data_IF_021269075019
#
_entry.id   IF_021269075019
#
_cell.length_a   1.000
_cell.length_b   1.000
_cell.length_c   1.000
_cell.angle_alpha   90.00
_cell.angle_beta   90.00
_cell.angle_gamma   90.00
#
_symmetry.space_group_name_H-M   'P 1'
#
loop_
_entity.id
_entity.type
_entity.pdbx_description
1 polymer ?
#
# COMPACT_ATOMS: atom_id res chain seq x y z
N UNK A 1 -9.52 -19.89 0.07
CA UNK A 1 -9.18 -19.63 1.62
C UNK A 1 -7.90 -19.71 1.76
N UNK A 2 -6.94 -20.30 1.60
CA UNK A 2 -6.00 -19.67 2.07
C UNK A 2 -4.92 -18.52 1.50
N UNK A 3 -5.22 -17.78 0.25
CA UNK A 3 -4.85 -16.63 -0.28
C UNK A 3 -5.45 -15.47 1.00
N UNK A 4 -6.09 -15.81 1.08
CA UNK A 4 -7.43 -14.50 2.19
C UNK A 4 -6.46 -15.00 3.30
N UNK A 5 -5.96 -16.14 4.19
CA UNK A 5 -5.55 -16.51 5.49
C UNK A 5 -4.19 -15.31 5.11
N UNK A 6 -3.52 -15.97 3.94
CA UNK A 6 -2.28 -15.24 3.97
C UNK A 6 -2.30 -13.87 3.88
N UNK A 7 -3.22 -12.80 3.26
CA UNK A 7 -3.57 -11.58 2.94
C UNK A 7 -3.54 -11.05 3.96
N UNK A 8 -4.43 -11.40 5.27
CA UNK A 8 -4.93 -11.22 6.37
C UNK A 8 -3.53 -11.34 7.62
N UNK A 9 -2.43 -12.24 7.31
CA UNK A 9 -1.06 -12.39 7.93
C UNK A 9 -0.38 -11.26 7.83
N UNK A 10 -0.39 -11.03 6.15
CA UNK A 10 0.82 -10.02 5.63
C UNK A 10 0.31 -8.64 6.76
N UNK A 11 -1.32 -7.88 6.04
CA UNK A 11 -1.28 -7.27 6.82
C UNK A 11 -1.82 -6.48 8.15
N UNK A 12 -2.13 -7.76 8.68
CA UNK A 12 -1.65 -8.25 10.40
C UNK A 12 -0.28 -7.60 11.09
N UNK A 13 0.34 -8.22 10.16
CA UNK A 13 2.03 -7.97 10.61
C UNK A 13 2.52 -6.70 10.17
N UNK A 14 1.73 -5.82 8.82
CA UNK A 14 2.23 -4.23 8.53
C UNK A 14 1.86 -3.52 9.51
N UNK A 15 0.30 -3.68 9.44
CA UNK A 15 -0.09 -2.74 10.94
C UNK A 15 0.26 -2.82 12.54
N UNK A 16 0.80 -3.95 12.69
CA UNK A 16 1.91 -4.23 13.57
C UNK A 16 3.33 -3.54 14.12
N UNK A 17 3.91 -3.94 12.46
CA UNK A 17 4.74 -3.17 12.40
C UNK A 17 4.93 -1.73 12.38
N UNK A 18 4.39 -1.08 11.74
CA UNK A 18 4.34 0.27 11.48
C UNK A 18 3.32 1.09 12.68
N UNK A 19 2.59 0.34 13.60
CA UNK A 19 2.30 1.38 14.83
C UNK A 19 3.28 1.15 15.52
N UNK A 20 3.93 0.07 15.79
CA UNK A 20 5.13 -0.32 16.59
C UNK A 20 6.26 0.94 16.07
N UNK A 21 6.43 1.23 14.75
CA UNK A 21 7.24 2.46 14.62
C UNK A 21 6.80 3.42 14.95
N UNK A 22 5.12 3.74 15.03
CA UNK A 22 4.87 4.47 15.77
C UNK A 22 5.28 5.15 16.97
N UNK A 23 4.77 4.15 18.00
CA UNK A 23 5.09 4.01 19.31
C UNK A 23 6.97 4.19 19.71
N UNK A 24 7.76 3.63 18.51
CA UNK A 24 8.88 3.88 18.75
C UNK A 24 9.28 5.19 18.11
N UNK A 25 9.06 5.97 17.34
CA UNK A 25 9.41 7.45 17.37
C UNK A 25 9.22 8.53 18.45
N UNK A 26 7.72 7.91 19.00
CA UNK A 26 7.10 8.73 20.22
C UNK A 26 8.04 8.69 21.51
N UNK A 27 8.34 7.11 21.59
CA UNK A 27 9.26 6.68 22.78
C UNK A 27 10.76 7.66 22.60
N UNK A 28 11.24 7.50 21.32
CA UNK A 28 12.44 8.36 20.84
C UNK A 28 12.46 9.75 21.19
N UNK A 29 11.23 10.40 20.88
CA UNK A 29 11.10 11.70 21.33
C UNK A 29 10.94 12.16 22.73
N UNK A 30 10.02 11.45 23.63
CA UNK A 30 9.71 11.41 24.89
C UNK A 30 10.93 11.29 26.01
N UNK A 31 11.38 9.96 25.87
CA UNK A 31 12.53 9.23 26.30
C UNK A 31 14.16 9.71 26.50
N UNK A 32 14.21 10.45 25.10
CA UNK A 32 15.69 10.09 24.62
C UNK A 32 16.04 12.00 24.29
N UNK A 33 14.93 12.29 24.12
CA UNK A 33 14.87 13.83 23.17
C UNK A 33 14.38 14.48 24.39
N UNK A 34 14.12 15.92 23.90
CA UNK A 34 13.18 17.06 24.46
C UNK A 34 11.67 17.03 24.72
N UNK A 35 11.02 16.02 24.67
CA UNK A 35 9.53 16.08 24.07
C UNK A 35 9.41 16.63 22.68
N UNK A 36 7.98 17.25 23.05
CA UNK A 36 7.56 18.08 21.71
C UNK A 36 6.88 19.03 22.39
N UNK A 37 7.35 20.56 21.81
CA UNK A 37 6.56 21.68 22.19
C UNK A 37 6.88 22.66 20.40
N UNK A 38 6.11 23.90 20.65
CA UNK A 38 6.10 24.84 19.00
C UNK A 38 6.36 25.64 19.94
N UNK A 39 7.70 26.04 19.95
CA UNK A 39 9.24 26.85 20.94
C UNK A 39 9.94 27.43 19.93
N UNK A 40 10.41 27.07 18.48
CA UNK A 40 11.41 27.12 17.71
C UNK A 40 12.69 26.27 18.46
N UNK A 41 12.17 25.72 19.25
CA UNK A 41 13.59 25.01 19.76
C UNK A 41 13.57 23.21 19.27
N UNK A 42 14.60 22.43 20.01
CA UNK A 42 14.63 21.24 19.37
C UNK A 42 13.46 19.86 19.90
N UNK A 43 12.74 20.77 20.57
CA UNK A 43 11.11 20.18 21.00
C UNK A 43 10.13 20.24 19.92
N UNK A 44 10.48 21.74 19.20
CA UNK A 44 9.54 21.76 17.76
C UNK A 44 10.31 20.75 17.31
N UNK A 45 11.44 20.66 16.54
CA UNK A 45 11.94 19.55 15.86
C UNK A 45 11.59 18.53 15.77
N UNK A 46 11.64 17.86 17.14
CA UNK A 46 10.88 16.68 16.98
C UNK A 46 9.56 16.23 16.56
N UNK A 47 8.85 17.07 16.45
CA UNK A 47 7.37 17.18 15.70
C UNK A 47 7.77 16.88 14.05
N UNK A 48 9.16 16.58 13.99
CA UNK A 48 9.57 16.50 11.82
C UNK A 48 9.56 14.85 12.37
N UNK A 49 10.36 14.05 12.80
CA UNK A 49 10.12 12.76 12.82
C UNK A 49 9.10 12.38 13.26
N UNK A 50 8.39 12.52 13.90
CA UNK A 50 7.55 11.97 14.69
C UNK A 50 5.96 11.96 13.40
N UNK A 51 5.56 13.32 12.61
CA UNK A 51 4.37 13.56 11.85
C UNK A 51 5.14 12.60 10.21
N UNK A 52 6.47 12.87 10.08
CA UNK A 52 6.93 12.57 9.09
C UNK A 52 6.66 10.73 8.88
N UNK A 53 6.67 10.20 9.81
CA UNK A 53 6.69 8.47 10.25
C UNK A 53 5.10 8.35 10.45
N UNK A 54 3.99 9.06 11.19
CA UNK A 54 3.04 8.83 11.22
C UNK A 54 2.23 8.83 9.92
N UNK A 55 2.36 10.20 9.79
CA UNK A 55 1.99 10.61 7.93
C UNK A 55 1.94 10.45 6.90
N UNK A 56 3.43 10.51 6.99
CA UNK A 56 3.99 9.89 5.03
C UNK A 56 4.64 8.68 5.61
N UNK A 57 4.90 8.02 6.30
CA UNK A 57 5.09 6.41 6.36
C UNK A 57 3.46 5.49 6.44
N UNK A 58 3.04 5.32 8.17
CA UNK A 58 2.29 4.89 8.38
C UNK A 58 0.85 4.80 7.46
N UNK A 59 0.21 6.42 7.80
CA UNK A 59 -0.81 6.77 7.03
C UNK A 59 -0.69 6.53 5.93
N UNK A 60 0.36 6.83 4.70
CA UNK A 60 0.11 6.76 3.55
C UNK A 60 -0.03 5.08 3.32
N UNK A 61 1.04 4.53 3.90
CA UNK A 61 1.41 2.79 3.87
C UNK A 61 -0.23 2.15 3.51
N UNK A 62 -1.16 3.16 4.93
CA UNK A 62 -2.22 2.16 4.81
C UNK A 62 -3.32 2.41 3.61
N UNK A 63 -3.17 4.18 3.19
CA UNK A 63 -4.20 4.73 1.96
C UNK A 63 -3.75 3.92 0.90
N UNK A 64 -2.54 3.43 0.14
CA UNK A 64 -1.65 2.35 -0.80
C UNK A 64 -2.36 1.30 -0.51
N UNK A 65 -2.67 0.28 0.52
CA UNK A 65 -2.81 -0.52 0.25
C UNK A 65 -4.35 -1.21 0.61
N UNK A 66 -5.32 0.48 0.76
CA UNK A 66 -7.02 0.08 1.33
C UNK A 66 -7.41 -0.37 0.15
N UNK A 67 -7.33 -0.32 -1.02
CA UNK A 67 -8.20 -0.80 -2.15
C UNK A 67 -7.93 -2.44 -2.29
N UNK A 68 -6.60 -3.08 -1.39
CA UNK A 68 -6.54 -4.20 -1.42
C UNK A 68 -7.22 -5.09 -0.78
N UNK A 69 -7.79 -4.41 0.64
CA UNK A 69 -8.81 -4.92 1.61
C UNK A 69 -9.92 -5.86 0.91
N UNK A 70 -10.04 -7.33 1.09
CA UNK A 70 -11.10 -8.15 0.21
C UNK A 70 -12.35 -7.87 0.88
N UNK A 71 -12.66 -7.43 2.39
CA UNK A 71 -14.45 -6.86 2.93
C UNK A 71 -14.70 -6.20 2.16
N UNK A 72 -13.55 -4.95 1.49
CA UNK A 72 -14.03 -3.67 0.64
C UNK A 72 -14.61 -3.94 -0.78
N UNK A 73 -14.26 -4.62 -1.48
CA UNK A 73 -14.65 -4.81 -2.75
C UNK A 73 -16.35 -4.88 -2.83
N UNK A 74 -17.15 -5.65 -2.16
CA UNK A 74 -18.03 -5.12 -1.98
C UNK A 74 -19.15 -3.86 -1.83
N UNK A 75 -17.84 -2.80 -1.55
CA UNK A 75 -18.04 -1.98 -0.89
C UNK A 75 -18.40 -1.16 -2.15
N UNK A 76 -18.70 0.49 -2.14
CA UNK A 76 -18.90 1.55 -3.73
C UNK A 76 -17.57 1.85 -3.66
N UNK A 77 -16.87 1.98 -5.17
CA UNK A 77 -16.48 2.17 -5.24
C UNK A 77 -15.63 3.41 -5.54
N UNK A 78 -16.58 4.95 -5.52
CA UNK A 78 -16.53 5.58 -4.56
C UNK A 78 -16.18 5.99 -3.27
N UNK A 79 -16.86 5.36 -2.58
CA UNK A 79 -16.29 5.50 -1.24
C UNK A 79 -15.34 5.10 -0.81
N UNK A 80 -14.50 3.97 -1.76
CA UNK A 80 -12.81 3.46 -1.56
C UNK A 80 -12.33 5.07 -2.09
N UNK A 81 -12.60 5.11 -2.72
CA UNK A 81 -11.96 6.69 -4.05
C UNK A 81 -12.11 7.73 -2.26
N UNK A 82 -12.94 7.73 -1.96
CA UNK A 82 -13.12 9.04 -0.38
C UNK A 82 -12.17 8.61 -0.11
N UNK A 83 -12.45 7.12 0.58
CA UNK A 83 -11.40 6.88 2.16
C UNK A 83 -10.11 6.95 1.10
N UNK A 84 -9.76 6.20 0.09
CA UNK A 84 -8.38 6.55 -0.36
C UNK A 84 -7.41 8.38 -0.31
N UNK A 85 -8.62 8.62 -1.56
CA UNK A 85 -8.00 10.54 -1.25
C UNK A 85 -7.94 10.73 0.22
N UNK A 86 -9.12 11.00 1.12
CA UNK A 86 -8.93 11.64 2.55
C UNK A 86 -7.67 10.83 3.12
N UNK A 87 -7.37 9.39 3.34
CA UNK A 87 -6.05 8.89 3.88
C UNK A 87 -5.08 9.88 3.62
N UNK A 88 -4.59 9.77 2.16
CA UNK A 88 -3.78 10.66 1.53
C UNK A 88 -3.77 11.98 1.64
N UNK A 89 -4.88 13.14 1.81
CA UNK A 89 -4.58 14.28 2.29
C UNK A 89 -4.74 14.80 3.90
N UNK A 90 -5.13 13.51 4.77
CA UNK A 90 -4.46 13.93 6.08
C UNK A 90 -2.61 13.51 6.12
N UNK A 91 -2.26 12.27 5.29
CA UNK A 91 -1.10 12.26 5.43
C UNK A 91 0.10 13.28 4.92
N UNK A 92 -0.94 14.07 4.04
CA UNK A 92 -0.43 15.62 3.57
C UNK A 92 0.01 16.53 4.64
N UNK A 93 -1.35 16.97 4.88
CA UNK A 93 -1.18 18.09 6.21
C UNK A 93 -0.29 17.50 7.50
N UNK A 94 -0.03 16.94 8.09
CA UNK A 94 0.75 15.90 8.88
C UNK A 94 2.31 15.96 8.27
N UNK A 95 2.83 15.99 7.03
CA UNK A 95 3.77 15.98 6.29
C UNK A 95 4.31 17.60 6.06
N UNK A 96 2.88 18.15 5.77
CA UNK A 96 3.44 19.91 5.76
C UNK A 96 3.79 20.33 7.09
N UNK A 97 2.90 20.09 8.14
CA UNK A 97 3.13 20.50 9.36
C UNK A 97 4.93 19.91 10.60
N UNK A 98 5.25 18.39 9.41
CA UNK A 98 6.46 18.18 9.62
C UNK A 98 7.48 19.31 9.18
N UNK A 99 6.94 19.76 8.03
CA UNK A 99 8.29 20.59 7.49
C UNK A 99 8.36 22.03 7.90
N UNK A 100 7.19 22.53 8.56
CA UNK A 100 7.01 23.88 9.08
C UNK A 100 8.11 23.64 10.52
N UNK A 101 7.77 22.70 11.03
CA UNK A 101 8.35 22.36 12.24
C UNK A 101 9.38 22.63 11.82
N UNK A 102 10.32 21.70 11.14
CA UNK A 102 12.18 21.77 10.70
C UNK A 102 12.76 23.17 10.28
N UNK A 103 11.54 23.89 9.30
CA UNK A 103 12.02 25.47 8.81
C UNK A 103 11.95 26.08 10.60
N UNK A 104 10.84 26.32 10.49
CA UNK A 104 11.02 26.87 11.70
C UNK A 104 12.06 27.13 12.84
N UNK A 105 11.79 26.09 13.53
CA UNK A 105 13.36 25.40 13.81
C UNK A 105 14.81 25.91 13.30
N UNK A 106 14.87 25.71 12.42
CA UNK A 106 16.30 26.50 11.57
C UNK A 106 16.50 27.59 11.37
N UNK A 107 15.29 27.73 10.91
CA UNK A 107 15.33 29.84 11.17
C UNK A 107 15.22 30.14 12.15
N UNK A 108 15.04 29.83 13.62
CA UNK A 108 15.29 30.15 14.84
C UNK A 108 16.45 29.82 15.59
N UNK A 109 17.19 28.79 14.71
CA UNK A 109 18.44 28.55 15.33
C UNK A 109 20.04 29.18 14.39
N UNK A 110 18.66 29.52 13.37
CA UNK A 110 20.15 30.17 12.13
C UNK A 110 20.83 29.02 11.74
N UNK A 111 20.69 27.50 11.34
CA UNK A 111 21.27 27.17 10.75
C UNK A 111 20.50 26.79 9.42
N UNK A 112 21.68 26.61 8.25
CA UNK A 112 21.23 26.57 6.69
C UNK A 112 19.78 25.34 6.19
N UNK A 113 19.02 25.95 5.55
CA UNK A 113 18.15 25.46 5.03
C UNK A 113 18.63 24.57 3.75
N UNK A 114 18.21 23.12 3.64
CA UNK A 114 17.87 23.05 2.24
C UNK A 114 19.34 22.77 1.75
N UNK A 115 20.50 22.00 2.41
CA UNK A 115 21.94 21.73 2.24
C UNK A 115 22.21 20.25 1.87
N UNK A 116 21.24 19.35 2.91
CA UNK A 116 21.58 17.72 3.25
C UNK A 116 20.48 17.03 1.81
N UNK A 117 21.61 15.80 1.42
CA UNK A 117 20.75 14.85 0.84
C UNK A 117 19.45 14.42 1.20
N UNK A 118 19.36 14.64 2.78
CA UNK A 118 18.22 14.25 3.00
C UNK A 118 16.93 15.18 2.61
N UNK A 119 17.46 16.48 3.09
CA UNK A 119 16.43 17.52 2.52
C UNK A 119 16.19 17.67 1.26
N UNK A 120 17.22 17.39 0.57
CA UNK A 120 16.71 17.17 -1.69
C UNK A 120 15.57 16.16 -1.66
N UNK A 121 16.05 15.52 -1.11
CA UNK A 121 14.80 13.93 -1.50
C UNK A 121 13.74 14.51 -0.94
N UNK A 122 13.50 14.36 0.08
CA UNK A 122 12.25 14.78 1.19
C UNK A 122 11.22 15.58 0.39
N UNK A 123 12.05 17.27 0.44
CA UNK A 123 11.08 17.95 -0.50
C UNK A 123 11.14 17.27 -1.95
N UNK A 124 11.63 16.91 -2.96
CA UNK A 124 11.46 16.38 -3.84
C UNK A 124 10.13 15.19 -3.89
N UNK A 125 10.37 14.39 -2.66
CA UNK A 125 9.19 13.45 -2.48
C UNK A 125 7.74 14.27 -1.92
N UNK A 126 8.06 14.84 -1.11
CA UNK A 126 6.60 16.06 -0.80
C UNK A 126 6.11 16.72 -2.11
N UNK A 127 6.65 17.31 -3.17
CA UNK A 127 6.57 18.10 -4.20
C UNK A 127 5.97 16.94 -5.21
N UNK A 128 6.48 15.64 -5.22
CA UNK A 128 5.74 14.85 -6.05
C UNK A 128 4.26 14.25 -5.44
N UNK A 129 4.05 13.92 -4.12
CA UNK A 129 3.54 13.79 -3.53
C UNK A 129 1.94 14.63 -3.69
N UNK A 130 2.18 16.07 -3.00
CA UNK A 130 1.57 16.96 -4.12
C UNK A 130 0.87 17.07 -4.96
N UNK A 131 1.90 16.95 -6.20
CA UNK A 131 1.08 16.24 -7.61
C UNK A 131 0.18 15.17 -7.33
N UNK A 132 0.86 14.34 -6.73
CA UNK A 132 0.36 12.45 -7.38
C UNK A 132 -1.63 12.95 -6.51
N UNK A 133 -1.39 13.71 -5.37
CA UNK A 133 -2.31 14.10 -5.04
C UNK A 133 -3.52 15.14 -5.80
N UNK A 134 -3.00 16.01 -6.15
CA UNK A 134 -4.07 17.13 -7.12
C UNK A 134 -4.35 16.27 -8.33
N UNK A 135 -3.23 15.70 -9.01
CA UNK A 135 -3.83 14.71 -10.35
C UNK A 135 -4.48 13.57 -9.90
N UNK A 136 -4.19 12.91 -8.76
CA UNK A 136 -5.43 11.57 -8.18
C UNK A 136 -6.86 12.20 -8.04
N UNK A 137 -6.96 13.36 -7.08
CA UNK A 137 -8.41 13.93 -7.39
C UNK A 137 -8.75 14.42 -8.65
N UNK A 138 -7.98 15.11 -9.70
CA UNK A 138 -8.68 15.66 -10.84
C UNK A 138 -9.19 14.35 -11.57
N UNK A 139 -8.12 13.58 -11.44
CA UNK A 139 -8.22 12.19 -13.24
C UNK A 139 -9.39 11.49 -12.30
N UNK A 140 -9.32 10.84 -11.04
CA UNK A 140 -9.77 9.89 -10.61
C UNK A 140 -11.32 9.96 -9.55
N UNK A 141 -11.51 11.21 -9.29
CA UNK A 141 -12.61 11.54 -8.15
C UNK A 141 -13.61 12.61 -8.94
N UNK A 142 -13.25 13.86 -9.85
CA UNK A 142 -14.32 14.46 -10.41
C UNK A 142 -14.80 13.78 -11.84
N UNK A 143 -15.97 13.65 -11.89
CA UNK A 143 -17.07 12.73 -12.86
C UNK A 143 -16.45 12.77 -14.52
N UNK A 144 -15.92 14.33 -14.38
CA UNK A 144 -15.70 14.93 -15.59
C UNK A 144 -14.52 14.64 -16.76
N UNK A 145 -13.75 13.74 -15.90
CA UNK A 145 -12.26 13.23 -16.79
C UNK A 145 -13.06 11.99 -17.61
N UNK A 146 -12.60 12.25 -19.38
CA UNK A 146 -12.99 10.79 -20.04
C UNK A 146 -12.00 9.68 -19.77
N UNK A 147 -12.58 8.43 -20.08
CA UNK A 147 -12.59 7.40 -19.24
C UNK A 147 -10.81 6.80 -20.06
N UNK A 148 -11.09 7.41 -21.37
CA UNK A 148 -9.50 6.59 -22.06
C UNK A 148 -8.06 7.75 -21.58
N UNK A 149 -8.28 9.08 -20.56
CA UNK A 149 -7.01 9.96 -20.13
C UNK A 149 -7.05 9.12 -18.56
N UNK A 150 -8.45 8.46 -17.86
CA UNK A 150 -8.53 7.59 -16.86
C UNK A 150 -7.31 6.49 -16.60
N UNK A 151 -7.32 5.63 -17.60
CA UNK A 151 -6.76 4.26 -18.51
C UNK A 151 -5.52 4.74 -18.55
N UNK A 152 -5.45 5.72 -19.28
CA UNK A 152 -3.79 5.87 -20.01
C UNK A 152 -2.80 6.68 -18.38
N UNK A 153 -3.17 7.54 -17.67
CA UNK A 153 -3.11 7.88 -16.49
C UNK A 153 -2.74 6.94 -15.48
N UNK A 154 -3.76 5.68 -15.02
CA UNK A 154 -3.63 4.97 -13.93
C UNK A 154 -1.82 3.86 -13.92
N UNK A 155 -1.45 3.30 -14.82
CA UNK A 155 0.25 3.33 -14.47
C UNK A 155 1.15 4.32 -14.03
N UNK A 156 1.01 5.03 -14.05
CA UNK A 156 1.60 6.29 -14.00
C UNK A 156 1.17 6.59 -12.25
N UNK A 157 0.31 6.86 -11.93
CA UNK A 157 -0.13 6.69 -10.92
C UNK A 157 0.02 5.74 -10.23
N UNK A 158 0.10 4.74 -10.44
CA UNK A 158 0.25 2.87 -9.27
C UNK A 158 1.92 3.58 -9.01
N UNK A 159 2.95 3.75 -10.32
CA UNK A 159 4.32 3.47 -10.65
C UNK A 159 4.45 5.09 -9.14
N UNK A 160 4.67 5.71 -9.32
CA UNK A 160 4.40 7.20 -8.91
C UNK A 160 4.51 7.34 -7.56
N UNK A 161 2.81 6.21 -6.99
CA UNK A 161 2.35 6.45 -5.61
C UNK A 161 3.77 5.29 -4.88
N UNK A 162 3.67 4.65 -5.42
CA UNK A 162 5.00 3.43 -4.86
C UNK A 162 6.29 4.37 -4.95
N UNK A 163 6.79 4.69 -6.13
CA UNK A 163 8.08 5.23 -6.12
C UNK A 163 8.32 6.40 -4.81
N UNK A 164 7.03 6.90 -4.57
CA UNK A 164 6.91 8.52 -3.45
C UNK A 164 7.19 7.67 -2.43
N UNK A 165 6.27 6.31 -1.88
CA UNK A 165 6.35 5.93 -0.72
C UNK A 165 8.12 5.54 -0.12
N UNK A 166 8.39 4.68 -1.44
CA UNK A 166 9.78 4.39 -1.66
C UNK A 166 10.71 5.46 -1.06
N UNK A 167 10.58 6.38 -1.87
CA UNK A 167 11.38 7.17 -1.70
C UNK A 167 11.29 8.15 0.06
N UNK A 168 10.17 8.16 0.52
CA UNK A 168 9.86 8.76 1.56
C UNK A 168 10.15 7.62 2.42
N UNK A 169 10.59 6.07 2.59
CA UNK A 169 11.13 5.31 3.76
C UNK A 169 12.89 5.87 3.46
N UNK A 170 13.16 5.74 2.37
CA UNK A 170 14.48 6.18 2.40
C UNK A 170 14.78 7.44 2.58
N UNK A 171 14.46 8.54 2.46
CA UNK A 171 14.36 9.79 3.16
C UNK A 171 14.45 10.01 4.66
N UNK A 172 13.46 8.87 5.19
CA UNK A 172 13.25 8.92 6.91
C UNK A 172 14.60 8.27 7.41
N UNK A 173 15.12 7.02 6.34
CA UNK A 173 16.56 6.36 7.06
C UNK A 173 17.50 7.44 7.08
N UNK A 174 17.82 8.53 5.90
CA UNK A 174 18.66 9.71 5.73
C UNK A 174 18.51 10.14 6.81
N UNK A 175 17.30 11.33 7.78
CA UNK A 175 17.11 11.50 8.46
C UNK A 175 17.08 11.38 10.02
N UNK A 176 16.54 9.94 9.57
CA UNK A 176 17.40 9.23 11.50
C UNK A 176 18.63 8.91 11.61
N UNK A 177 19.39 8.78 10.57
CA UNK A 177 20.75 8.46 10.50
C UNK A 177 21.73 10.15 10.80
N UNK A 178 21.22 11.13 10.00
CA UNK A 178 21.63 12.63 10.16
C UNK A 178 21.38 12.45 11.54
N UNK A 179 20.72 12.42 12.37
CA UNK A 179 19.83 13.14 13.60
C UNK A 179 20.98 12.27 14.70
N UNK A 180 21.06 10.91 13.83
CA UNK A 180 22.19 10.42 15.44
C UNK A 180 23.24 10.81 15.49
N UNK A 181 23.69 11.12 13.87
CA UNK A 181 25.22 11.27 14.06
C UNK A 181 25.33 12.95 14.48
N UNK A 182 24.78 13.15 14.45
CA UNK A 182 24.57 15.03 15.01
C UNK A 182 24.01 15.34 16.32
N UNK A 183 23.20 14.14 16.63
CA UNK A 183 23.13 14.13 18.13
C UNK A 183 23.65 13.27 19.22
N UNK A 184 24.09 12.42 19.07
CA UNK A 184 25.13 11.48 19.52
C UNK A 184 26.39 11.91 19.37
N UNK A 185 26.93 12.68 20.47
CA UNK A 185 28.25 13.17 20.69
C UNK A 185 29.00 12.44 21.84
N UNK A 186 28.83 12.34 22.94
CA UNK A 186 28.92 11.56 24.15
C UNK A 186 27.96 10.83 24.92
N UNK A 187 27.91 9.82 25.31
CA UNK A 187 28.73 8.81 24.33
C UNK A 187 28.39 8.85 22.57
N UNK A 188 29.58 8.56 21.86
CA UNK A 188 29.17 8.79 20.26
C UNK A 188 28.39 8.00 19.56
N UNK A 189 27.71 7.64 18.90
CA UNK A 189 27.13 6.98 17.99
C UNK A 189 27.58 5.57 17.49
N UNK A 190 28.60 5.92 16.94
CA UNK A 190 30.12 4.35 16.90
C UNK A 190 30.13 3.48 18.11
N UNK A 191 30.15 3.98 19.48
CA UNK A 191 29.76 3.31 20.72
C UNK A 191 28.20 2.65 21.02
N UNK A 192 27.34 2.62 19.81
CA UNK A 192 25.91 2.50 20.42
C UNK A 192 25.42 2.17 21.53
N UNK A 193 25.13 3.43 22.22
CA UNK A 193 24.44 3.85 23.37
C UNK A 193 22.86 3.76 23.25
N UNK A 194 22.17 3.30 23.77
CA UNK A 194 20.63 2.61 24.15
C UNK A 194 19.83 3.50 23.15
N UNK A 195 20.34 4.54 22.92
CA UNK A 195 19.49 5.53 21.96
C UNK A 195 19.98 5.16 20.63
N UNK A 196 21.12 4.73 20.22
CA UNK A 196 21.34 4.10 18.54
C UNK A 196 20.48 3.37 18.28
N UNK A 197 20.54 1.55 18.72
CA UNK A 197 20.46 0.64 18.81
C UNK A 197 18.68 1.04 18.88
N UNK A 198 18.17 1.34 20.12
CA UNK A 198 16.81 1.32 19.59
C UNK A 198 16.04 2.61 18.67
N UNK A 199 17.09 3.64 17.72
CA UNK A 199 16.57 4.53 16.96
C UNK A 199 16.87 3.79 15.59
N UNK A 200 17.86 2.57 15.46
CA UNK A 200 18.28 1.82 14.58
C UNK A 200 17.32 1.10 14.44
N UNK A 201 16.86 0.00 15.73
CA UNK A 201 15.54 -0.74 15.27
C UNK A 201 14.02 -0.30 15.03
N UNK A 202 14.49 1.21 14.66
CA UNK A 202 13.09 2.03 14.36
C UNK A 202 13.39 2.07 12.78
N UNK A 203 14.70 2.34 12.51
CA UNK A 203 15.18 2.20 11.13
C UNK A 203 14.51 1.41 10.41
N UNK A 204 14.80 -0.07 10.69
CA UNK A 204 14.71 -1.46 10.31
C UNK A 204 13.20 -1.51 10.19
N UNK A 205 12.66 -1.18 11.20
CA UNK A 205 11.02 -1.79 11.29
C UNK A 205 10.47 -0.23 10.52
N UNK A 206 11.15 0.82 10.08
CA UNK A 206 10.24 1.06 8.94
C UNK A 206 10.62 0.44 7.38
N UNK A 207 11.79 0.14 7.12
CA UNK A 207 12.43 -0.53 5.98
C UNK A 207 11.57 -2.15 5.92
N UNK A 208 11.17 -2.64 7.01
CA UNK A 208 10.43 -4.14 7.43
C UNK A 208 8.58 -3.69 6.72
N UNK A 209 7.74 -2.26 7.23
CA UNK A 209 7.07 -1.83 6.70
C UNK A 209 6.76 -1.25 5.57
N UNK A 210 7.92 -0.98 4.98
CA UNK A 210 8.00 -0.63 3.39
C UNK A 210 8.18 -1.96 2.91
N UNK A 211 8.68 -2.84 3.29
CA UNK A 211 8.47 -4.19 2.46
C UNK A 211 7.53 -4.60 2.14
N UNK A 212 6.16 -4.84 3.59
CA UNK A 212 5.11 -5.24 3.54
C UNK A 212 4.04 -4.81 2.77
N UNK A 213 4.05 -3.34 3.17
CA UNK A 213 3.16 -2.45 2.16
C UNK A 213 3.11 -2.83 0.56
N UNK A 214 4.83 -3.04 0.10
CA UNK A 214 5.30 -3.18 -1.46
C UNK A 214 4.30 -4.43 -1.50
N UNK A 215 5.08 -5.52 -0.93
CA UNK A 215 4.37 -6.72 -1.06
C UNK A 215 2.84 -6.56 -1.30
N UNK A 216 2.15 -6.29 -0.29
CA UNK A 216 0.78 -6.64 -0.03
C UNK A 216 -0.32 -6.02 -1.35
N UNK A 217 0.52 -4.35 -1.95
CA UNK A 217 0.56 -3.56 -3.07
C UNK A 217 0.63 -4.74 -4.54
N UNK A 218 1.48 -5.22 -4.22
CA UNK A 218 2.31 -5.74 -6.08
C UNK A 218 2.23 -7.32 -6.24
N UNK A 219 0.91 -7.87 -4.51
CA UNK A 219 0.26 -8.97 -5.48
C UNK A 219 -0.62 -9.07 -5.85
N UNK A 220 -0.47 -9.78 -7.31
CA UNK A 220 -1.61 -9.70 -8.40
C UNK A 220 -3.04 -10.04 -7.75
N UNK A 221 -3.11 -11.35 -6.98
CA UNK A 221 -4.37 -12.20 -6.71
C UNK A 221 -5.40 -10.98 -5.61
N UNK A 222 -4.24 -10.00 -4.96
CA UNK A 222 -4.89 -9.50 -4.03
C UNK A 222 -5.28 -7.74 -4.35
N UNK A 223 -5.21 -7.62 -5.91
CA UNK A 223 -6.06 -6.44 -6.54
C UNK A 223 -7.26 -6.58 -6.75
N UNK A 224 -7.84 -5.27 -6.09
CA UNK A 224 -9.61 -5.20 -6.19
C UNK A 224 -10.26 -5.59 -7.58
N UNK A 225 -10.81 -6.77 -7.34
CA UNK A 225 -11.68 -7.42 -8.68
C UNK A 225 -12.22 -6.17 -9.78
N UNK A 226 -12.29 -6.23 -11.05
CA UNK A 226 -13.27 -5.20 -11.93
C UNK A 226 -14.79 -5.37 -11.58
N UNK A 227 -15.51 -3.87 -11.90
CA UNK A 227 -16.59 -4.13 -12.01
C UNK A 227 -17.33 -5.00 -12.26
N UNK A 228 -17.22 -5.14 -13.71
CA UNK A 228 -17.87 -6.23 -14.51
C UNK A 228 -17.50 -7.86 -14.12
N UNK A 229 -16.45 -7.51 -13.73
CA UNK A 229 -15.88 -9.28 -12.84
C UNK A 229 -16.46 -9.02 -11.91
N UNK A 230 -16.99 -8.75 -10.87
CA UNK A 230 -17.80 -8.51 -9.58
C UNK A 230 -19.50 -8.53 -10.08
N UNK A 231 -20.07 -8.09 -10.80
CA UNK A 231 -21.21 -8.33 -11.35
C UNK A 231 -21.31 -9.92 -12.17
N UNK A 232 -20.70 -9.92 -12.70
CA UNK A 232 -20.43 -11.49 -13.26
C UNK A 232 -20.63 -12.74 -11.99
N UNK A 233 -19.57 -12.48 -11.07
CA UNK A 233 -19.53 -13.53 -10.02
C UNK A 233 -20.73 -13.30 -9.20
N UNK A 234 -20.98 -11.97 -8.52
CA UNK A 234 -22.49 -12.32 -8.01
C UNK A 234 -23.69 -13.02 -8.34
N UNK A 235 -23.96 -12.37 -9.83
CA UNK A 235 -25.28 -13.32 -11.07
C UNK A 235 -24.73 -14.67 -10.94
N UNK A 236 -23.68 -15.44 -10.81
CA UNK A 236 -22.93 -16.56 -10.34
C UNK A 236 -23.28 -17.39 -9.48
N UNK A 237 -22.97 -16.25 -8.28
CA UNK A 237 -23.51 -16.65 -6.82
C UNK A 237 -24.92 -17.14 -6.32
N UNK A 238 -25.65 -15.71 -7.08
CA UNK A 238 -27.02 -15.80 -6.88
C UNK A 238 -27.49 -16.91 -7.98
N UNK A 239 -27.40 -17.85 -8.96
CA UNK A 239 -27.89 -18.26 -9.76
C UNK A 239 -27.19 -19.43 -9.08
N UNK A 240 -26.48 -19.85 -8.10
CA UNK A 240 -26.18 -21.22 -7.93
C UNK A 240 -26.89 -21.31 -6.11
N UNK A 241 -27.61 -20.06 -5.50
CA UNK A 241 -28.29 -20.11 -4.62
C UNK A 241 -29.19 -20.77 -4.73
N UNK A 242 -30.34 -20.46 -6.09
CA UNK A 242 -31.11 -19.99 -6.15
C UNK A 242 -31.62 -22.10 -6.91
N UNK A 243 -30.62 -22.77 -7.27
CA UNK A 243 -30.61 -24.47 -7.33
C UNK A 243 -31.50 -24.78 -6.08
N UNK A 244 -32.36 -25.33 -6.10
CA UNK A 244 -33.08 -26.48 -4.79
C UNK A 244 -31.96 -27.72 -4.37
N UNK A 245 -31.58 -28.06 -3.15
CA UNK A 245 -30.54 -28.73 -2.99
C UNK A 245 -31.78 -29.68 -2.93
N UNK A 246 -31.67 -30.45 -4.11
CA UNK A 246 -32.32 -32.05 -4.22
C UNK A 246 -32.73 -32.36 -5.93
N UNK A 247 -31.54 -32.56 -6.20
CA UNK A 247 -31.67 -33.70 -8.00
C UNK A 247 -30.72 -34.24 -8.48
N UNK A 248 -29.80 -35.03 -7.01
CA UNK A 248 -29.15 -36.01 -7.71
C UNK A 248 -29.93 -36.90 -7.71
N UNK A 249 -29.69 -37.68 -9.27
CA UNK A 249 -29.85 -38.92 -9.22
C UNK A 249 -30.80 -39.20 -10.05
N UNK A 250 -31.00 -39.75 -11.37
CA UNK A 250 -31.29 -40.75 -11.99
C UNK A 250 -31.57 -40.66 -13.77
N UNK A 251 -30.51 -41.12 -14.72
CA UNK A 251 -30.63 -41.24 -15.68
C UNK A 251 -29.69 -41.92 -16.26
N UNK A 252 -29.49 -43.39 -16.11
CA UNK A 252 -28.76 -44.21 -16.39
C UNK A 252 -29.22 -45.66 -15.84
N UNK A 253 -29.76 -46.18 -16.76
CA UNK A 253 -30.41 -47.59 -16.53
C UNK A 253 -31.09 -48.48 -17.47
N UNK A 254 -30.22 -48.80 -18.30
CA UNK A 254 -30.65 -49.86 -19.19
C UNK A 254 -31.68 -50.11 -20.22
N UNK A 255 -32.21 -50.55 -21.28
CA UNK A 255 -33.11 -50.91 -22.27
C UNK A 255 -32.17 -51.94 -23.14
N UNK A 256 -32.13 -53.36 -22.36
CA UNK A 256 -31.77 -54.45 -23.76
C UNK A 256 -33.15 -55.35 -24.06
N UNK A 257 -33.53 -54.99 -25.26
CA UNK A 257 -34.18 -56.50 -25.41
C UNK A 257 -34.19 -56.14 -27.22
N UNK A 258 -33.36 -56.97 -28.36
CA UNK A 258 -33.64 -57.51 -29.30
C UNK A 258 -34.70 -57.41 -30.67
N UNK A 259 -33.33 -57.32 -31.38
CA UNK A 259 -34.48 -57.95 -32.94
C UNK A 259 -35.02 -57.30 -33.81
N UNK A 260 -34.39 -57.18 -35.07
CA UNK A 260 -34.26 -57.51 -36.29
C UNK A 260 -33.66 -56.72 -37.28
N UNK A 261 -33.14 -58.13 -38.39
CA UNK A 261 -32.55 -57.81 -39.87
C UNK A 261 -32.24 -56.45 -40.47
N UNK A 262 -31.04 -56.48 -40.95
CA UNK A 262 -30.80 -56.54 -42.25
C UNK A 262 -28.96 -55.87 -42.33
N UNK A 263 -29.05 -56.93 -43.70
CA UNK A 263 -27.39 -56.85 -44.28
C UNK A 263 -27.26 -55.76 -45.12
N UNK A 264 -25.38 -55.89 -45.01
CA UNK A 264 -24.72 -55.48 -45.83
C UNK A 264 -23.33 -54.16 -46.10
N UNK A 265 -22.53 -55.58 -46.12
CA UNK A 265 -21.72 -55.24 -46.92
C UNK A 265 -20.34 -54.27 -47.44
N UNK A 266 -19.10 -54.30 -47.09
CA UNK A 266 -18.19 -53.92 -47.65
C UNK A 266 -16.93 -52.83 -47.54
N UNK A 267 -15.49 -53.36 -46.65
CA UNK A 267 -14.58 -53.17 -47.45
C UNK A 267 -14.13 -51.70 -47.63
N UNK A 268 -13.51 -50.68 -47.51
CA UNK A 268 -11.47 -51.15 -46.71
C UNK A 268 -10.91 -49.82 -46.13
N UNK A 269 -10.34 -50.01 -45.70
CA UNK A 269 -8.72 -49.03 -45.28
C UNK A 269 -7.95 -48.80 -46.80
N UNK A 270 -6.75 -48.57 -46.49
CA UNK A 270 -6.31 -47.01 -46.20
C UNK A 270 -5.60 -46.56 -47.32
N UNK A 271 -5.19 -45.47 -46.93
CA UNK A 271 -3.25 -44.88 -47.38
C UNK A 271 -3.87 -43.10 -47.64
N UNK A 272 -2.58 -42.74 -46.78
CA UNK A 272 -2.35 -41.24 -47.19
C UNK A 272 -1.17 -41.59 -48.37
N UNK A 273 -0.32 -40.78 -48.84
CA UNK A 273 -0.21 -39.30 -48.13
C UNK A 273 0.01 -38.23 -49.14
N UNK A 274 0.16 -36.87 -49.07
CA UNK A 274 1.05 -36.04 -49.86
C UNK A 274 0.64 -34.47 -49.41
N UNK A 275 1.84 -34.18 -48.59
CA UNK A 275 2.18 -32.68 -49.43
C UNK A 275 1.56 -31.40 -47.72
#
# INVERSE_FOLDING_TARGET
>A
MENYRLFLLFLIAALAVGFTSVVFVLRWVFYFKEGLAWDGGLAEFNWHPVLILTGFIYIQGIAIVVYRLPWTWRCSKLMMKFIHAGLHSLAFILVVIALVAVFDFHNEKRIPNMYSLHSWVGLAAVVLYALQLVLGLCVYLIPVTPLYLRAAFMPLHIYSGLFIFSSAIATSLMGITEKLIFGLKDPKYSDSPAEATFVNVLGVLLTLFGALILWLTTHPSWKRPGEHQQQSRLSEQEASADLPVGSTLSTLGSTDKEACCDTQKRHCEPDGPGQ
#
